data_IF_819173526151
#
_entry.id   IF_819173526151
#
_cell.length_a   1.000
_cell.length_b   1.000
_cell.length_c   1.000
_cell.angle_alpha   90.00
_cell.angle_beta   90.00
_cell.angle_gamma   90.00
#
_symmetry.space_group_name_H-M   'P 1'
#
loop_
_entity.id
_entity.type
_entity.pdbx_description
1 polymer ?
#
# COMPACT_ATOMS: atom_id res chain seq x y z
N UNK A 1 -19.27 -17.62 21.93
CA UNK A 1 -19.68 -18.23 20.77
C UNK A 1 -20.77 -17.92 19.74
N UNK A 2 -20.37 -17.26 19.00
CA UNK A 2 -21.07 -16.66 17.75
C UNK A 2 -20.76 -15.79 16.63
N UNK A 3 -20.36 -16.23 16.02
CA UNK A 3 -19.43 -15.14 14.89
C UNK A 3 -19.71 -15.37 13.29
N UNK A 4 -20.86 -15.19 13.01
CA UNK A 4 -21.16 -15.63 11.60
C UNK A 4 -22.31 -14.29 11.33
N UNK A 5 -22.17 -14.10 9.82
CA UNK A 5 -23.21 -12.88 9.82
C UNK A 5 -22.74 -11.27 10.28
N UNK A 6 -21.36 -10.84 9.02
CA UNK A 6 -21.46 -9.38 8.19
C UNK A 6 -20.21 -9.52 7.76
N UNK A 7 -20.05 -10.37 6.25
CA UNK A 7 -19.29 -10.46 5.40
C UNK A 7 -20.40 -10.44 4.04
N UNK A 8 -20.47 -9.58 3.37
CA UNK A 8 -20.97 -9.55 2.01
C UNK A 8 -21.45 -7.98 1.71
N UNK A 9 -21.62 -7.48 2.99
CA UNK A 9 -22.63 -5.45 2.47
C UNK A 9 -22.19 -4.68 1.74
N UNK A 10 -20.69 -4.47 2.17
CA UNK A 10 -19.52 -3.44 1.28
C UNK A 10 -19.32 -3.34 -0.07
N UNK A 11 -19.25 -4.27 -0.85
CA UNK A 11 -19.07 -4.80 -2.13
C UNK A 11 -20.02 -4.42 -2.83
N UNK A 12 -21.34 -4.18 -2.94
CA UNK A 12 -22.56 -4.12 -3.49
C UNK A 12 -23.23 -2.38 -3.70
N UNK A 13 -22.91 -1.44 -2.89
CA UNK A 13 -23.15 -0.34 -2.72
C UNK A 13 -22.02 0.82 -3.95
N UNK A 14 -21.00 -0.08 -4.52
CA UNK A 14 -20.75 0.88 -5.47
C UNK A 14 -20.39 0.24 -6.95
N UNK A 15 -21.55 -0.13 -7.37
CA UNK A 15 -22.07 -0.59 -8.41
C UNK A 15 -23.27 -0.40 -9.36
N UNK A 16 -23.83 1.08 -8.97
CA UNK A 16 -25.09 1.54 -9.19
C UNK A 16 -24.70 3.16 -9.83
N UNK A 17 -23.72 3.73 -10.36
CA UNK A 17 -23.69 4.44 -10.73
C UNK A 17 -22.61 4.91 -11.86
N UNK A 18 -23.18 3.87 -13.11
CA UNK A 18 -22.65 3.78 -13.91
C UNK A 18 -23.37 3.55 -15.14
N UNK A 19 -24.90 4.11 -15.75
CA UNK A 19 -25.77 4.09 -16.76
C UNK A 19 -25.84 5.02 -17.32
N UNK A 20 -25.32 6.38 -17.48
CA UNK A 20 -25.36 6.95 -18.61
C UNK A 20 -23.99 7.90 -19.82
N UNK A 21 -23.65 7.16 -21.01
CA UNK A 21 -23.05 8.20 -21.46
C UNK A 21 -22.70 6.85 -22.47
N UNK A 22 -23.50 6.99 -23.44
CA UNK A 22 -23.49 7.52 -24.92
C UNK A 22 -22.73 6.82 -25.68
N UNK A 23 -23.61 6.42 -26.75
CA UNK A 23 -22.97 5.57 -27.35
C UNK A 23 -22.18 6.31 -28.45
N UNK A 24 -20.94 5.71 -28.64
CA UNK A 24 -19.75 6.27 -29.75
C UNK A 24 -19.78 4.54 -30.22
N UNK A 25 -19.27 4.83 -31.93
CA UNK A 25 -19.01 2.99 -32.30
C UNK A 25 -17.47 2.74 -31.78
N UNK A 26 -17.42 2.60 -30.40
CA UNK A 26 -15.53 2.00 -30.13
C UNK A 26 -14.99 1.59 -30.79
N UNK A 27 -13.93 2.02 -31.93
CA UNK A 27 -12.66 0.72 -32.52
C UNK A 27 -12.39 -0.18 -31.25
N UNK A 28 -12.45 -1.10 -32.03
CA UNK A 28 -11.82 -2.54 -31.20
C UNK A 28 -10.10 -2.10 -30.24
N UNK A 29 -9.40 -0.93 -31.57
CA UNK A 29 -8.01 -1.20 -30.62
C UNK A 29 -8.45 -0.23 -29.28
N UNK A 30 -9.22 0.84 -29.24
CA UNK A 30 -9.41 1.59 -28.02
C UNK A 30 -9.82 0.70 -26.63
N UNK A 31 -10.74 -0.29 -26.97
CA UNK A 31 -11.13 -1.11 -25.95
C UNK A 31 -10.10 -2.33 -25.47
N UNK A 32 -8.96 -2.29 -26.36
CA UNK A 32 -7.55 -3.14 -25.73
C UNK A 32 -7.05 -2.09 -25.22
N UNK A 33 -6.93 -0.80 -25.09
CA UNK A 33 -6.11 -0.11 -24.42
C UNK A 33 -6.83 0.22 -23.21
N UNK A 34 -8.27 0.41 -22.86
CA UNK A 34 -8.68 0.60 -22.00
C UNK A 34 -8.97 -1.07 -21.01
N UNK A 35 -9.03 -2.07 -21.64
CA UNK A 35 -8.49 -2.94 -20.91
C UNK A 35 -6.82 -3.59 -19.80
N UNK A 36 -6.07 -3.13 -20.24
CA UNK A 36 -4.89 -3.02 -20.14
C UNK A 36 -4.19 -1.83 -18.72
N UNK A 37 -5.23 -0.94 -18.78
CA UNK A 37 -4.68 0.31 -17.75
C UNK A 37 -5.89 0.19 -16.55
N UNK A 38 -7.07 -0.44 -16.69
CA UNK A 38 -8.07 -0.48 -15.79
C UNK A 38 -7.20 -1.62 -14.28
N UNK A 39 -6.67 -2.83 -15.07
CA UNK A 39 -6.04 -3.85 -13.91
C UNK A 39 -5.06 -2.74 -13.43
N UNK A 40 -3.50 -2.24 -14.16
CA UNK A 40 -2.99 -1.56 -13.79
C UNK A 40 -3.25 -0.60 -12.74
N UNK A 41 -4.13 0.43 -12.64
CA UNK A 41 -4.62 1.03 -12.18
C UNK A 41 -5.29 0.62 -10.71
N UNK A 42 -6.25 -0.09 -10.82
CA UNK A 42 -6.18 -0.72 -9.08
C UNK A 42 -4.92 -1.43 -9.04
N UNK A 43 -4.40 -1.85 -9.54
CA UNK A 43 -3.68 -2.54 -8.53
C UNK A 43 -2.12 -1.58 -7.66
N UNK A 44 -1.98 -0.33 -8.53
CA UNK A 44 -0.72 0.74 -8.16
C UNK A 44 -2.14 1.34 -7.08
N UNK A 45 -3.30 1.50 -7.06
CA UNK A 45 -4.03 1.93 -5.62
C UNK A 45 -3.88 1.03 -4.56
N UNK A 46 -4.27 0.05 -4.57
CA UNK A 46 -4.16 -1.14 -3.57
C UNK A 46 -2.85 -1.12 -3.05
N UNK A 47 -1.87 -1.07 -3.70
CA UNK A 47 -0.72 -1.25 -3.15
C UNK A 47 -0.38 0.27 -2.04
N UNK A 48 -0.66 1.42 -3.15
CA UNK A 48 -0.47 2.66 -2.46
C UNK A 48 -1.61 2.49 -0.84
N UNK A 49 -2.41 2.33 -0.92
CA UNK A 49 -3.24 1.94 0.26
C UNK A 49 -2.73 1.26 1.24
N UNK A 50 -2.16 0.01 1.06
CA UNK A 50 -1.35 -0.82 1.69
C UNK A 50 0.03 0.02 2.49
N UNK A 51 0.56 0.80 1.73
CA UNK A 51 1.63 1.18 2.25
C UNK A 51 1.23 2.54 3.23
N UNK A 52 -0.32 3.49 2.77
CA UNK A 52 -0.34 4.41 3.93
C UNK A 52 -0.89 3.45 5.02
N UNK A 53 -1.52 2.44 4.77
CA UNK A 53 -2.03 2.12 6.10
C UNK A 53 -0.72 1.15 6.54
N UNK A 54 0.50 0.54 6.57
CA UNK A 54 1.64 0.16 6.99
C UNK A 54 2.47 1.56 7.60
N UNK A 55 2.26 2.39 6.82
CA UNK A 55 2.98 3.79 7.49
C UNK A 55 2.45 4.24 8.45
N UNK A 56 0.71 4.40 8.50
CA UNK A 56 0.42 4.69 9.74
C UNK A 56 0.37 4.10 11.02
N UNK A 57 0.97 2.48 10.59
CA UNK A 57 0.86 1.50 12.17
C UNK A 57 2.58 1.63 12.28
N UNK A 58 3.28 2.08 11.62
CA UNK A 58 4.69 1.72 12.10
C UNK A 58 4.57 3.49 12.82
N UNK A 59 4.01 4.48 12.60
CA UNK A 59 4.08 5.45 13.25
C UNK A 59 3.18 5.67 14.77
N UNK A 60 2.38 5.01 14.44
CA UNK A 60 1.50 4.67 15.97
C UNK A 60 2.61 3.82 17.07
N UNK A 61 3.37 2.78 16.02
CA UNK A 61 4.23 2.25 17.06
C UNK A 61 5.82 2.89 17.46
N UNK A 62 5.85 3.86 16.81
CA UNK A 62 7.31 4.42 16.92
C UNK A 62 6.69 5.38 18.47
N UNK A 63 5.55 5.81 18.17
CA UNK A 63 5.32 6.69 19.00
C UNK A 63 5.07 6.06 20.67
N UNK A 64 4.89 4.68 20.57
CA UNK A 64 4.54 3.99 21.78
C UNK A 64 6.11 3.75 21.99
N UNK A 65 6.76 3.07 20.97
CA UNK A 65 8.45 2.83 21.53
C UNK A 65 9.36 4.51 22.30
N UNK A 66 8.81 5.65 21.57
CA UNK A 66 9.31 6.72 22.13
C UNK A 66 8.82 7.14 23.79
N UNK A 67 7.34 7.10 23.78
CA UNK A 67 6.98 6.79 25.00
C UNK A 67 7.56 5.80 25.85
N UNK A 68 7.76 4.91 25.70
CA UNK A 68 9.03 3.57 26.52
C UNK A 68 10.28 4.07 27.30
N UNK A 69 10.57 4.23 25.51
CA UNK A 69 12.04 5.01 25.90
C UNK A 69 11.82 6.09 27.11
N UNK A 70 11.41 7.05 27.10
CA UNK A 70 10.85 7.86 28.30
C UNK A 70 10.95 7.85 29.91
N UNK A 71 9.83 6.53 29.35
CA UNK A 71 9.88 5.79 30.69
C UNK A 71 11.35 5.28 31.69
N UNK A 72 12.08 4.60 30.30
CA UNK A 72 13.27 4.26 30.58
C UNK A 72 14.38 5.33 31.18
N UNK A 73 14.15 6.71 30.63
CA UNK A 73 15.25 8.46 31.28
C UNK A 73 14.22 8.34 32.43
N UNK A 74 13.56 7.74 33.18
CA UNK A 74 12.89 8.12 34.64
C UNK A 74 13.30 7.34 35.51
N UNK A 75 12.88 5.78 34.90
CA UNK A 75 13.75 5.12 35.89
C UNK A 75 15.33 5.07 35.65
N UNK A 76 16.16 5.52 35.00
CA UNK A 76 17.77 5.84 35.31
C UNK A 76 17.59 6.81 35.86
N UNK A 77 17.07 7.97 35.78
CA UNK A 77 17.23 9.19 36.67
C UNK A 77 16.80 8.52 38.48
N UNK A 78 16.08 8.00 38.55
CA UNK A 78 16.05 7.00 39.62
C UNK A 78 16.99 6.35 40.46
N UNK A 79 17.96 5.28 39.66
CA UNK A 79 18.28 4.29 39.52
C UNK A 79 20.31 5.53 40.54
N UNK A 80 20.18 6.58 39.39
CA UNK A 80 21.47 7.67 39.68
C UNK A 80 21.09 8.34 40.96
N UNK A 81 19.88 8.03 41.83
CA UNK A 81 19.61 8.63 43.10
C UNK A 81 19.84 7.42 43.85
N UNK A 82 19.67 6.22 43.41
CA UNK A 82 20.27 5.74 44.22
C UNK A 82 21.93 4.82 44.33
N UNK A 83 22.44 5.35 43.61
CA UNK A 83 23.90 5.78 43.38
C UNK A 83 24.20 4.07 42.35
N UNK A 84 23.45 3.22 41.78
CA UNK A 84 23.80 2.42 41.37
C UNK A 84 23.83 2.65 39.35
N UNK A 85 23.46 3.72 39.07
CA UNK A 85 24.38 4.37 37.85
C UNK A 85 25.09 5.58 37.48
N UNK A 86 25.84 6.07 36.87
CA UNK A 86 26.17 7.22 36.62
C UNK A 86 25.61 8.59 36.02
N UNK A 87 26.51 9.43 35.93
CA UNK A 87 25.48 10.59 35.01
C UNK A 87 25.59 10.53 33.33
N UNK A 88 26.82 9.56 33.19
CA UNK A 88 27.20 9.11 31.76
C UNK A 88 25.63 8.25 31.39
N UNK A 89 25.56 7.09 32.29
CA UNK A 89 24.67 6.31 32.09
C UNK A 89 23.00 7.09 32.00
N UNK A 90 23.08 8.30 32.71
CA UNK A 90 21.61 8.61 32.26
C UNK A 90 21.80 9.42 30.91
N UNK A 91 22.57 9.97 30.55
CA UNK A 91 23.08 10.63 29.57
C UNK A 91 22.76 10.01 28.50
N UNK A 92 23.56 8.41 28.43
CA UNK A 92 22.48 7.82 27.09
C UNK A 92 21.73 7.52 27.21
N UNK A 93 20.79 7.34 27.86
CA UNK A 93 19.23 7.03 27.96
C UNK A 93 18.82 8.46 27.75
N UNK A 94 19.11 9.61 27.89
CA UNK A 94 18.60 11.02 27.55
C UNK A 94 18.56 10.98 25.86
N UNK A 95 20.38 10.81 25.22
CA UNK A 95 20.69 10.79 23.66
C UNK A 95 19.52 9.66 23.33
N UNK A 96 19.27 8.51 23.50
CA UNK A 96 18.77 7.89 23.03
C UNK A 96 17.31 8.03 22.77
N UNK A 97 16.54 8.98 23.85
CA UNK A 97 15.05 9.31 23.98
C UNK A 97 14.91 10.21 23.06
N UNK A 98 16.10 11.12 22.54
CA UNK A 98 16.07 12.30 21.50
C UNK A 98 16.14 11.38 20.24
N UNK A 99 16.97 10.49 19.83
CA UNK A 99 17.08 9.67 18.69
C UNK A 99 15.36 8.91 18.25
N UNK A 100 14.94 8.07 19.11
CA UNK A 100 13.76 7.84 18.83
C UNK A 100 12.50 9.00 19.08
N UNK A 101 12.75 10.12 19.52
CA UNK A 101 11.90 11.18 18.88
C UNK A 101 12.01 12.09 17.47
N UNK A 102 13.28 11.86 17.22
CA UNK A 102 13.85 11.98 15.72
C UNK A 102 12.81 11.31 14.76
N UNK A 103 13.20 10.13 15.18
CA UNK A 103 12.56 8.78 14.30
C UNK A 103 10.90 8.91 14.23
N UNK A 104 10.22 8.80 15.66
CA UNK A 104 8.96 9.12 14.91
C UNK A 104 7.85 10.50 14.61
N UNK A 105 9.04 11.31 14.68
CA UNK A 105 8.79 12.54 14.16
C UNK A 105 8.87 12.68 12.34
N UNK A 106 9.63 11.53 12.03
CA UNK A 106 9.90 11.31 10.65
C UNK A 106 9.18 10.76 10.46
N UNK A 107 8.92 9.36 10.79
CA UNK A 107 7.93 7.91 10.83
C UNK A 107 6.01 8.82 10.12
N UNK A 108 5.81 9.77 11.28
CA UNK A 108 4.63 10.45 11.36
C UNK A 108 4.48 11.09 9.95
N UNK A 109 5.81 12.06 10.04
CA UNK A 109 5.40 12.78 8.15
C UNK A 109 5.58 11.99 6.89
N UNK A 110 6.22 11.11 7.22
CA UNK A 110 6.31 9.71 5.90
C UNK A 110 4.65 9.20 5.79
N UNK A 111 4.24 9.02 7.04
CA UNK A 111 3.27 8.36 6.72
C UNK A 111 1.86 9.41 6.53
N UNK A 112 2.08 10.31 6.79
CA UNK A 112 1.17 12.19 6.32
C UNK A 112 1.11 12.06 4.88
N UNK A 113 3.11 11.79 3.99
CA UNK A 113 2.94 12.09 3.05
C UNK A 113 2.55 10.96 1.99
N UNK A 114 2.58 9.31 2.41
CA UNK A 114 1.73 8.20 2.12
C UNK A 114 0.17 8.40 2.22
N UNK A 115 -0.50 9.49 2.72
CA UNK A 115 -2.10 9.27 2.66
C UNK A 115 -2.34 10.43 1.62
N UNK A 116 -1.26 11.58 1.28
CA UNK A 116 -1.55 12.35 0.47
C UNK A 116 -1.71 12.08 -0.53
N UNK A 117 -0.55 10.77 -1.31
CA UNK A 117 -0.07 10.32 -2.01
C UNK A 117 -1.60 9.31 -2.73
N UNK A 118 -2.11 8.88 -1.43
CA UNK A 118 -3.22 7.99 -2.14
C UNK A 118 -4.19 8.96 -1.79
N UNK A 119 -3.86 10.19 -1.84
CA UNK A 119 -5.58 11.04 -1.78
C UNK A 119 -5.61 11.73 -2.87
N UNK A 120 -4.28 12.14 -3.45
CA UNK A 120 -4.22 12.58 -4.83
C UNK A 120 -4.59 11.71 -6.09
N UNK A 121 -4.10 10.16 -5.42
CA UNK A 121 -4.62 9.18 -6.98
C UNK A 121 -6.35 8.71 -6.96
N UNK A 122 -6.75 8.95 -5.70
CA UNK A 122 -8.27 9.01 -5.97
C UNK A 122 -8.99 9.79 -5.57
N UNK A 123 -8.14 11.19 -6.36
CA UNK A 123 -8.48 12.61 -6.43
C UNK A 123 -9.55 13.17 -5.40
N UNK A 124 -9.56 12.62 -4.24
CA UNK A 124 -10.15 12.51 -2.80
C UNK A 124 -9.34 13.81 -1.99
N UNK A 125 -10.13 14.39 -0.83
CA UNK A 125 -9.05 15.39 -0.09
C UNK A 125 -8.26 14.05 1.08
N UNK A 126 -7.10 14.19 1.78
CA UNK A 126 -6.60 13.66 2.92
C UNK A 126 -7.19 13.56 3.61
N UNK A 127 -7.98 14.67 3.82
CA UNK A 127 -9.00 14.96 5.17
C UNK A 127 -9.90 14.06 5.39
N UNK A 128 -10.74 13.56 4.05
CA UNK A 128 -11.87 12.68 4.37
C UNK A 128 -11.73 11.30 4.12
N UNK A 129 -10.16 11.00 4.24
CA UNK A 129 -9.67 9.26 4.13
C UNK A 129 -9.32 8.95 5.05
N UNK A 130 -10.39 7.84 5.68
CA UNK A 130 -10.45 7.50 6.52
C UNK A 130 -9.75 5.95 6.20
N UNK A 131 -8.39 5.69 6.97
CA UNK A 131 -7.64 4.64 7.15
C UNK A 131 -7.96 3.89 7.98
N UNK A 132 -7.93 2.27 7.96
CA UNK A 132 -7.40 1.57 9.08
C UNK A 132 -6.63 1.56 9.93
N UNK A 133 -6.46 1.27 11.00
CA UNK A 133 -6.13 1.01 12.24
C UNK A 133 -4.02 0.18 12.03
N UNK A 134 -4.88 -1.23 11.51
CA UNK A 134 -3.69 -2.33 10.98
C UNK A 134 -4.42 -2.80 9.74
N UNK A 135 -3.27 -3.32 9.18
CA UNK A 135 -3.73 -4.47 8.23
C UNK A 135 -3.99 -5.86 8.66
N UNK A 136 -5.16 -6.83 8.11
CA UNK A 136 -5.50 -7.63 8.27
C UNK A 136 -4.45 -8.75 8.57
N UNK A 137 -4.28 -9.59 9.42
CA UNK A 137 -2.99 -10.81 9.32
C UNK A 137 -3.42 -11.52 8.53
N UNK A 138 -1.69 -12.02 8.05
CA UNK A 138 -1.62 -12.57 6.63
C UNK A 138 -1.57 -14.12 7.06
N UNK A 139 -2.56 -14.48 6.35
CA UNK A 139 -3.11 -16.13 6.49
C UNK A 139 -1.89 -16.79 6.79
N UNK A 140 -1.83 -18.09 7.49
CA UNK A 140 -0.54 -18.78 7.99
C UNK A 140 0.27 -19.74 7.08
N UNK A 141 -0.73 -20.03 6.09
CA UNK A 141 -0.98 -20.65 4.59
C UNK A 141 -0.60 -20.30 3.36
N UNK A 142 0.14 -19.76 2.50
CA UNK A 142 0.08 -19.13 1.51
C UNK A 142 -1.33 -19.54 1.13
N UNK A 143 -2.67 -18.77 0.44
CA UNK A 143 -3.64 -19.09 -0.29
C UNK A 143 -2.95 -19.46 -1.41
N UNK A 144 -2.97 -20.88 -2.14
CA UNK A 144 -3.06 -21.64 -3.02
C UNK A 144 -3.67 -20.51 -4.33
N UNK A 145 -3.02 -19.84 -4.67
CA UNK A 145 -4.00 -18.94 -6.12
C UNK A 145 -4.34 -20.75 -6.93
N UNK A 146 -5.77 -20.52 -7.81
CA UNK A 146 -5.78 -21.46 -8.48
C UNK A 146 -5.10 -20.51 -9.58
N UNK A 147 -4.35 -22.06 -10.61
CA UNK A 147 -3.21 -21.60 -11.17
C UNK A 147 -3.72 -20.53 -12.42
N UNK A 148 -3.23 -19.30 -12.46
CA UNK A 148 -3.34 -18.34 -13.22
C UNK A 148 -2.90 -18.05 -14.72
N UNK A 149 -2.55 -19.35 -14.99
CA UNK A 149 -1.69 -19.97 -15.95
C UNK A 149 -2.30 -20.06 -17.10
N UNK A 150 -3.64 -20.42 -17.43
CA UNK A 150 -4.13 -20.22 -18.58
C UNK A 150 -4.79 -19.46 -19.37
N UNK A 151 -5.10 -18.23 -18.72
CA UNK A 151 -5.43 -17.09 -19.21
C UNK A 151 -4.04 -16.29 -19.56
N UNK A 152 -3.07 -16.41 -18.66
CA UNK A 152 -2.07 -15.42 -18.78
C UNK A 152 -0.45 -15.69 -19.71
N UNK A 153 -0.93 -17.09 -20.29
CA UNK A 153 0.25 -17.56 -21.10
C UNK A 153 -0.80 -17.88 -22.49
N UNK A 154 -1.80 -17.82 -22.79
CA UNK A 154 -2.82 -17.59 -23.67
C UNK A 154 -2.19 -16.04 -24.09
N UNK A 155 -2.47 -15.25 -23.40
CA UNK A 155 -1.98 -13.40 -23.43
C UNK A 155 -0.66 -13.36 -23.80
N UNK A 156 0.36 -13.99 -23.45
CA UNK A 156 1.60 -14.06 -23.95
C UNK A 156 1.62 -14.91 -25.30
N UNK A 157 1.22 -16.11 -25.11
CA UNK A 157 1.19 -16.37 -26.09
C UNK A 157 0.48 -15.87 -27.70
N UNK A 158 -0.65 -14.94 -27.40
CA UNK A 158 -0.88 -13.99 -28.15
C UNK A 158 -0.37 -13.19 -28.89
N UNK A 159 0.32 -12.13 -27.58
CA UNK A 159 1.02 -11.01 -27.67
C UNK A 159 2.67 -11.71 -28.46
N UNK A 160 3.00 -12.82 -28.81
CA UNK A 160 4.33 -13.46 -28.95
C UNK A 160 4.33 -13.49 -30.65
N UNK A 161 2.69 -14.39 -30.91
CA UNK A 161 2.18 -14.16 -32.06
C UNK A 161 2.03 -13.40 -33.26
N UNK A 162 1.59 -11.98 -32.46
CA UNK A 162 1.15 -11.22 -32.90
C UNK A 162 2.42 -10.12 -33.29
N UNK A 163 3.69 -10.33 -32.14
CA UNK A 163 4.91 -10.08 -32.65
C UNK A 163 5.31 -10.53 -33.44
N UNK A 164 5.47 -11.73 -34.06
CA UNK A 164 5.98 -13.11 -34.98
C UNK A 164 5.40 -12.19 -36.35
N UNK A 165 4.04 -11.97 -36.27
CA UNK A 165 3.16 -11.59 -37.86
C UNK A 165 3.57 -10.29 -37.86
N UNK A 166 4.22 -9.52 -37.25
CA UNK A 166 4.12 -7.65 -37.32
C UNK A 166 6.04 -7.73 -37.94
N UNK A 167 6.76 -8.78 -37.37
CA UNK A 167 7.91 -9.27 -37.65
C UNK A 167 7.93 -9.28 -39.22
N UNK A 168 7.36 -10.42 -39.54
CA UNK A 168 7.05 -10.60 -40.74
C UNK A 168 6.55 -10.08 -41.61
N UNK A 169 5.40 -9.02 -41.59
CA UNK A 169 5.51 -7.56 -42.26
C UNK A 169 6.44 -6.80 -42.32
N UNK A 170 7.42 -5.94 -41.79
CA UNK A 170 7.87 -5.79 -41.88
C UNK A 170 9.47 -6.10 -42.66
N UNK A 171 9.75 -7.35 -42.56
CA UNK A 171 10.66 -7.52 -43.92
C UNK A 171 10.07 -7.79 -45.55
N UNK A 172 8.77 -7.74 -45.69
CA UNK A 172 8.19 -7.58 -47.37
C UNK A 172 8.08 -6.20 -47.19
N UNK A 173 8.23 -5.29 -46.59
CA UNK A 173 8.41 -3.65 -46.94
C UNK A 173 9.60 -3.33 -47.41
N UNK A 174 10.57 -4.50 -47.26
CA UNK A 174 12.29 -3.67 -47.27
C UNK A 174 12.79 -4.40 -48.41
N UNK A 175 11.88 -5.49 -49.38
CA UNK A 175 12.33 -6.44 -50.86
C UNK A 175 11.53 -5.68 -52.10
N UNK A 176 10.92 -4.51 -51.78
CA UNK A 176 10.23 -3.63 -52.65
C UNK A 176 10.64 -2.16 -52.79
#
# INVERSE_FOLDING_TARGET
MNRLLSFVLAGALLAHAGGAWAQAPMTQGDALRLGTTAGGESSEIQAAWLRAVAAHQAAAYLDTVRETVAVAVEMARGLRATGAWSALDVLRQETAAAEFTVDALRVRTDAKLEVERLAHMLRASSTTLALPTQLAEVPPEPVTMPPLAADASAERAWALRTAYLRYGAAHQRAVL
#
